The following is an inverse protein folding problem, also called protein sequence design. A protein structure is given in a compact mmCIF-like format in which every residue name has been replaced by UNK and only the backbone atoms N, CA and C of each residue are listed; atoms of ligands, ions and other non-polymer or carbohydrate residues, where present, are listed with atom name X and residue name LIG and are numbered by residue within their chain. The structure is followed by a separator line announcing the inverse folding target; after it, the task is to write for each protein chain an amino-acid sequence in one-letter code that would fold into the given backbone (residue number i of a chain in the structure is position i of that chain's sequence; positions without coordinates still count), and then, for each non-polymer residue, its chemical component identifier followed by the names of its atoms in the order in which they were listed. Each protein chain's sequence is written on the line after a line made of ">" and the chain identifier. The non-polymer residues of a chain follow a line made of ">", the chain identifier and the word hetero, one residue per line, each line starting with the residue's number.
data_IF_316785590527
#
_entry.id   IF_316785590527
#
_cell.length_a   1.000
_cell.length_b   1.000
_cell.length_c   1.000
_cell.angle_alpha   90.00
_cell.angle_beta   90.00
_cell.angle_gamma   90.00
#
_symmetry.space_group_name_H-M   'P 1'
#
loop_
_entity.id
_entity.type
_entity.pdbx_description
1 polymer ?
#
# COMPACT_ATOMS: atom_id res chain seq x y z
N UNK A 1 10.10 1.77 -4.74
CA UNK A 1 9.51 2.43 -3.61
C UNK A 1 7.95 2.31 -5.05
N UNK A 2 7.06 2.02 -4.37
CA UNK A 2 5.34 1.40 -4.92
C UNK A 2 4.51 1.95 -4.04
N UNK A 3 3.47 2.68 -4.44
CA UNK A 3 2.52 4.04 -4.12
C UNK A 3 1.13 3.51 -4.78
N UNK A 4 0.54 2.76 -3.80
CA UNK A 4 -1.29 2.95 -4.14
C UNK A 4 -2.02 3.99 -4.03
N UNK A 5 -2.90 4.65 -4.96
CA UNK A 5 -3.51 5.65 -4.38
C UNK A 5 -5.05 5.01 -3.52
N UNK A 6 -5.43 5.37 -2.47
CA UNK A 6 -6.60 5.41 -1.86
C UNK A 6 -8.13 4.96 -2.81
N UNK A 7 -7.97 5.50 -3.80
CA UNK A 7 -9.36 5.96 -4.89
C UNK A 7 -9.39 4.43 -5.25
N UNK A 8 -8.01 3.73 -5.31
CA UNK A 8 -8.36 2.29 -5.95
C UNK A 8 -9.32 1.08 -4.95
N UNK A 9 -9.70 1.56 -4.14
CA UNK A 9 -10.50 0.57 -3.10
C UNK A 9 -11.60 0.90 -3.15
N UNK A 10 -12.00 1.55 -4.15
CA UNK A 10 -13.42 2.06 -4.39
C UNK A 10 -13.82 1.20 -5.80
N UNK A 11 -13.03 0.70 -6.29
CA UNK A 11 -13.14 -0.37 -7.41
C UNK A 11 -13.78 -1.56 -6.74
N UNK A 12 -14.75 -2.49 -7.81
CA UNK A 12 -15.02 -3.70 -7.19
C UNK A 12 -13.86 -4.83 -7.79
N UNK A 13 -12.68 -4.50 -8.10
CA UNK A 13 -11.22 -5.40 -8.24
C UNK A 13 -10.75 -4.54 -7.08
N UNK A 14 -10.62 -3.98 -6.20
CA UNK A 14 -10.12 -3.33 -5.15
C UNK A 14 -8.66 -4.60 -4.54
N UNK A 15 -9.35 -5.40 -4.57
CA UNK A 15 -8.57 -6.48 -3.52
C UNK A 15 -7.69 -7.44 -4.98
N UNK A 16 -7.60 -6.66 -6.07
CA UNK A 16 -6.72 -7.80 -6.76
C UNK A 16 -5.48 -7.06 -7.15
N UNK A 17 -6.66 -5.45 -7.15
CA UNK A 17 -5.17 -4.60 -7.48
C UNK A 17 -4.39 -4.69 -6.42
N UNK A 18 -4.53 -4.40 -4.83
CA UNK A 18 -3.94 -4.51 -3.74
C UNK A 18 -3.03 -5.73 -3.87
N UNK A 19 -3.46 -6.99 -4.33
CA UNK A 19 -2.89 -7.83 -4.40
C UNK A 19 -1.40 -7.90 -5.19
N UNK A 20 -1.65 -7.64 -6.86
CA UNK A 20 -1.26 -7.44 -7.43
C UNK A 20 0.22 -6.44 -7.45
N UNK A 21 0.02 -5.24 -6.93
CA UNK A 21 0.78 -4.18 -6.24
C UNK A 21 1.63 -5.01 -4.53
N UNK A 22 1.44 -5.67 -3.59
CA UNK A 22 1.75 -6.13 -2.87
C UNK A 22 2.54 -7.37 -3.19
N UNK A 23 2.62 -8.05 -4.35
CA UNK A 23 3.10 -9.22 -4.70
C UNK A 23 4.47 -8.30 -5.87
N UNK A 24 4.17 -6.92 -6.73
CA UNK A 24 5.17 -6.28 -7.06
C UNK A 24 6.30 -5.70 -6.14
N UNK A 25 6.23 -5.35 -4.49
CA UNK A 25 6.64 -5.16 -3.99
C UNK A 25 7.28 -6.12 -2.85
N UNK A 26 6.68 -7.10 -2.87
CA UNK A 26 7.88 -8.21 -2.26
C UNK A 26 8.92 -8.48 -3.22
N UNK A 27 8.82 -8.41 -4.78
CA UNK A 27 9.50 -8.81 -5.58
C UNK A 27 10.76 -7.61 -5.67
N UNK A 28 10.37 -6.58 -5.44
CA UNK A 28 11.36 -5.41 -5.23
C UNK A 28 11.75 -5.23 -4.02
N UNK A 29 11.06 -6.19 -2.78
CA UNK A 29 11.98 -5.97 -1.24
C UNK A 29 13.29 -6.56 -1.23
N UNK A 30 13.70 -7.42 -2.03
CA UNK A 30 15.15 -7.98 -2.04
C UNK A 30 15.86 -6.80 -2.85
N UNK A 31 16.01 -6.03 -3.88
CA UNK A 31 16.83 -4.90 -4.57
C UNK A 31 16.96 -3.63 -3.15
N UNK A 32 15.65 -3.02 -2.54
CA UNK A 32 15.50 -2.34 -1.47
C UNK A 32 16.28 -3.09 -0.34
N UNK A 33 16.08 -3.77 0.43
CA UNK A 33 16.52 -4.27 1.19
C UNK A 33 18.38 -4.35 1.40
N UNK A 34 19.02 -4.90 -0.37
CA UNK A 34 20.23 -4.38 -0.33
C UNK A 34 20.83 -2.93 0.25
N UNK A 35 20.07 -1.58 -0.41
CA UNK A 35 20.38 -0.52 0.22
C UNK A 35 20.29 -0.33 1.64
N UNK A 36 18.93 -0.66 2.05
CA UNK A 36 18.33 -0.13 3.60
C UNK A 36 17.52 -1.36 4.24
N UNK A 37 17.69 -2.18 4.82
CA UNK A 37 16.94 -2.67 5.59
C UNK A 37 15.75 -2.64 6.01
N UNK A 38 15.47 -1.23 6.53
CA UNK A 38 14.44 -0.66 7.21
C UNK A 38 13.56 -0.11 6.36
N UNK A 39 13.75 0.00 4.80
CA UNK A 39 13.28 0.70 3.78
C UNK A 39 11.86 -0.33 3.45
N UNK A 40 10.80 0.57 3.73
CA UNK A 40 9.11 0.20 3.30
C UNK A 40 9.06 0.12 1.96
N UNK A 41 8.73 -0.73 0.99
CA UNK A 41 8.64 -0.53 -0.46
C UNK A 41 7.42 -0.11 -1.18
N UNK A 42 6.40 -0.47 0.00
CA UNK A 42 4.59 -0.68 -0.20
C UNK A 42 4.40 0.45 0.34
N UNK A 43 3.60 1.46 0.12
CA UNK A 43 2.87 2.29 0.82
C UNK A 43 1.55 2.78 0.21
N UNK A 44 0.52 3.51 0.53
CA UNK A 44 -0.85 4.01 0.37
C UNK A 44 -1.15 5.29 0.21
N UNK A 45 -1.03 5.82 -0.49
CA UNK A 45 -1.53 7.25 -0.75
C UNK A 45 -3.15 7.28 0.01
N UNK A 46 -3.65 7.95 1.41
CA UNK A 46 -4.31 8.60 1.81
C UNK A 46 -5.54 9.75 0.95
N UNK A 47 -6.35 9.71 0.39
CA UNK A 47 -6.48 11.36 0.02
C UNK A 47 -7.27 11.81 1.33
N UNK A 48 -7.90 11.13 2.30
CA UNK A 48 -8.48 12.03 3.55
C UNK A 48 -7.74 11.89 4.48
N UNK A 49 -7.59 12.81 5.31
CA UNK A 49 -7.11 13.01 6.77
C UNK A 49 -7.29 12.20 7.77
N UNK A 50 -9.01 12.26 7.88
CA UNK A 50 -9.68 11.68 8.64
C UNK A 50 -9.79 10.00 8.29
N UNK A 51 -9.52 9.58 7.03
CA UNK A 51 -9.22 8.25 6.76
C UNK A 51 -8.75 7.25 7.26
N UNK A 52 -7.25 7.95 7.71
CA UNK A 52 -5.89 7.13 8.25
C UNK A 52 -6.61 6.69 9.94
N UNK A 53 -7.24 7.87 10.67
CA UNK A 53 -7.37 7.82 11.85
C UNK A 53 -8.80 6.36 12.07
N UNK A 54 -9.78 6.39 10.72
CA UNK A 54 -10.74 5.46 10.77
C UNK A 54 -10.56 4.52 10.82
N UNK A 55 -9.34 4.24 10.16
CA UNK A 55 -9.67 3.06 9.44
C UNK A 55 -8.24 2.24 11.23
N UNK A 56 -7.36 3.20 11.93
CA UNK A 56 -6.92 2.96 12.96
C UNK A 56 -7.56 2.45 13.81
N UNK A 57 -8.97 2.52 13.99
CA UNK A 57 -9.34 2.56 15.04
C UNK A 57 -10.82 1.43 14.61
N UNK A 58 -10.28 0.97 13.30
CA UNK A 58 -10.51 -0.13 13.15
C UNK A 58 -12.59 0.10 12.20
N UNK A 59 -12.95 0.91 11.63
CA UNK A 59 -13.69 2.00 11.00
C UNK A 59 -13.63 0.55 9.03
N UNK A 60 -14.50 0.19 8.85
CA UNK A 60 -14.18 -0.18 7.33
C UNK A 60 -15.56 0.46 6.46
#
# INVERSE_FOLDING_TARGET
>A
LVILGSAMFERPDATSVYASAAQLSEKLRDVAVKADKEWRVFSVLHRYASQVAALDLGYK
#
